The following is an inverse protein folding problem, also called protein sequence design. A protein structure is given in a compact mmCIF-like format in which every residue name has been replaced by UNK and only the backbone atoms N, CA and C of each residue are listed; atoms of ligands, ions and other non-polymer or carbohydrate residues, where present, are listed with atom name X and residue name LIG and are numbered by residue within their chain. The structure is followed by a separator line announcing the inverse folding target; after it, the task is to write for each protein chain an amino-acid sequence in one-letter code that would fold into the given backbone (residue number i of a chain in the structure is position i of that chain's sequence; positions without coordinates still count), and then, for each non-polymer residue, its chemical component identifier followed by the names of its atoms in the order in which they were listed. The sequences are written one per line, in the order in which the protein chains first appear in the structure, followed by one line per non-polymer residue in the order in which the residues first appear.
data_IF_611905920821
#
_entry.id   IF_611905920821
#
_cell.length_a   1.000
_cell.length_b   1.000
_cell.length_c   1.000
_cell.angle_alpha   90.00
_cell.angle_beta   90.00
_cell.angle_gamma   90.00
#
_symmetry.space_group_name_H-M   'P 1'
#
loop_
_entity.id
_entity.type
_entity.pdbx_description
1 polymer ?
#
# COMPACT_ATOMS: atom_id res chain seq x y z
N UNK A 1 29.31 -6.70 -0.76
CA UNK A 1 28.60 -5.78 -1.21
C UNK A 1 26.89 -6.37 -0.82
N UNK A 2 26.51 -4.96 -0.03
CA UNK A 2 24.72 -5.64 0.46
C UNK A 2 23.99 -4.74 -0.60
N UNK A 3 23.17 -6.10 -1.46
CA UNK A 3 22.74 -5.64 -2.34
C UNK A 3 21.00 -4.93 -1.46
N UNK A 4 20.69 -3.64 -2.23
CA UNK A 4 19.40 -3.50 -1.50
C UNK A 4 18.44 -4.40 -1.92
N UNK A 5 17.28 -4.45 -0.87
CA UNK A 5 15.87 -4.64 -1.26
C UNK A 5 15.81 -4.41 -2.69
N UNK A 6 14.92 -4.95 -3.15
CA UNK A 6 14.22 -4.73 -4.99
C UNK A 6 13.19 -5.33 -4.48
N UNK A 7 11.92 -4.27 -5.23
CA UNK A 7 10.48 -5.02 -5.55
C UNK A 7 10.42 -4.45 -7.42
N UNK A 8 10.57 -5.31 -8.17
CA UNK A 8 9.51 -5.23 -9.22
C UNK A 8 7.98 -5.52 -9.02
N UNK A 9 7.17 -4.57 -9.39
CA UNK A 9 5.48 -4.91 -9.53
C UNK A 9 5.15 -4.29 -10.81
N UNK A 10 4.29 -4.74 -11.43
CA UNK A 10 3.38 -4.15 -12.56
C UNK A 10 1.70 -3.77 -12.73
N UNK A 11 1.50 -3.39 -13.61
CA UNK A 11 0.12 -3.25 -14.16
C UNK A 11 -0.52 -4.49 -14.56
N UNK A 12 -1.34 -5.05 -14.07
CA UNK A 12 -2.16 -5.86 -15.49
C UNK A 12 -3.37 -5.18 -15.90
N UNK A 13 -3.93 -6.93 -16.84
CA UNK A 13 -5.35 -6.19 -18.08
C UNK A 13 -6.37 -7.16 -16.73
N UNK A 14 -7.56 -6.69 -16.78
CA UNK A 14 -8.74 -7.52 -16.35
C UNK A 14 -9.13 -8.40 -17.42
N UNK A 15 -9.89 -9.27 -17.38
CA UNK A 15 -9.90 -9.88 -18.51
C UNK A 15 -10.84 -10.95 -18.04
N UNK A 16 -12.21 -11.45 -18.86
CA UNK A 16 -13.38 -12.17 -18.47
C UNK A 16 -13.23 -13.57 -18.66
N UNK A 17 -13.72 -14.60 -18.63
CA UNK A 17 -14.04 -15.92 -18.11
C UNK A 17 -13.02 -16.52 -19.29
N UNK A 18 -13.53 -16.23 -20.76
CA UNK A 18 -12.10 -16.35 -21.76
C UNK A 18 -10.98 -15.63 -22.17
N UNK A 19 -10.49 -14.89 -21.22
CA UNK A 19 -9.12 -14.10 -20.93
C UNK A 19 -9.42 -13.11 -22.47
N UNK A 20 -10.47 -12.49 -22.28
CA UNK A 20 -10.60 -11.67 -23.60
C UNK A 20 -10.27 -10.24 -22.27
N UNK A 21 -9.39 -9.14 -22.60
CA UNK A 21 -9.20 -7.93 -22.23
C UNK A 21 -10.23 -7.24 -21.92
N UNK A 22 -11.07 -6.38 -20.70
CA UNK A 22 -11.32 -5.37 -21.15
C UNK A 22 -11.04 -3.99 -20.65
N UNK A 23 -10.12 -4.08 -19.49
CA UNK A 23 -9.61 -2.90 -18.45
C UNK A 23 -8.30 -3.17 -17.98
N UNK A 24 -7.70 -1.77 -17.89
CA UNK A 24 -6.09 -2.16 -17.27
C UNK A 24 -6.24 -1.66 -15.82
N UNK A 25 -5.85 -1.77 -15.22
CA UNK A 25 -5.93 -2.40 -13.22
C UNK A 25 -5.60 -0.54 -13.03
N UNK A 26 -4.73 0.09 -13.41
CA UNK A 26 -4.71 1.56 -13.35
C UNK A 26 -4.12 1.93 -11.67
N UNK A 27 -2.97 0.87 -11.29
CA UNK A 27 -2.25 0.96 -10.15
C UNK A 27 -1.52 1.87 -9.45
N UNK A 28 -1.11 2.65 -10.19
CA UNK A 28 0.13 3.55 -10.21
C UNK A 28 -0.04 4.61 -10.90
N UNK A 29 -0.14 5.80 -10.29
CA UNK A 29 -0.19 6.94 -11.52
C UNK A 29 1.43 7.65 -11.85
N UNK A 30 1.98 7.31 -11.34
CA UNK A 30 4.09 7.60 -11.71
C UNK A 30 3.95 8.46 -10.34
N UNK A 31 3.33 8.43 -9.51
CA UNK A 31 3.75 9.09 -8.12
C UNK A 31 3.70 8.45 -6.69
N UNK A 32 3.85 7.25 -7.21
CA UNK A 32 3.89 5.99 -5.94
C UNK A 32 5.11 6.85 -5.36
N UNK A 33 5.23 6.78 -4.00
CA UNK A 33 6.49 6.80 -3.05
C UNK A 33 6.00 6.50 -1.78
N UNK A 34 6.90 5.89 -0.88
CA UNK A 34 6.60 5.56 0.47
C UNK A 34 5.67 6.32 1.45
N UNK A 35 5.26 7.88 1.11
CA UNK A 35 4.44 8.47 2.15
C UNK A 35 2.88 8.08 1.78
N UNK A 36 2.63 7.45 0.30
CA UNK A 36 1.07 7.32 -0.41
C UNK A 36 1.57 5.26 0.21
N UNK A 37 2.60 4.99 0.06
CA UNK A 37 2.51 3.93 0.24
C UNK A 37 2.09 3.48 1.95
N UNK A 38 2.27 3.94 3.06
CA UNK A 38 1.88 3.78 4.12
C UNK A 38 0.24 3.91 4.19
N UNK A 39 -0.33 4.35 3.44
CA UNK A 39 -2.18 4.21 3.46
C UNK A 39 -2.78 4.06 2.44
N UNK A 40 -2.06 3.16 1.24
CA UNK A 40 -2.44 3.09 -0.19
C UNK A 40 -1.47 1.99 -0.51
N UNK A 41 -2.13 0.58 -0.55
CA UNK A 41 -0.91 -0.38 -1.27
C UNK A 41 -1.95 -0.23 -2.94
N UNK A 42 -0.37 0.04 -3.26
CA UNK A 42 -0.63 -0.04 -4.98
C UNK A 42 0.19 -1.24 -5.57
N UNK A 43 0.87 -1.98 -4.53
CA UNK A 43 0.82 -2.98 -5.27
C UNK A 43 -0.15 -4.74 -5.39
N UNK A 44 0.00 -5.44 -6.21
CA UNK A 44 -1.09 -6.17 -6.03
C UNK A 44 0.09 -7.69 -6.11
N UNK A 45 -0.07 -8.57 -5.69
CA UNK A 45 0.61 -9.61 -5.14
C UNK A 45 1.46 -10.73 -6.38
N UNK A 46 0.00 -10.36 -6.98
CA UNK A 46 0.53 -11.51 -8.41
C UNK A 46 1.44 -11.00 -9.50
N UNK A 47 1.73 -9.70 -9.30
CA UNK A 47 2.40 -9.34 -9.95
C UNK A 47 3.66 -8.71 -9.37
N UNK A 48 4.49 -9.26 -8.01
CA UNK A 48 5.05 -9.28 -7.41
C UNK A 48 6.47 -9.85 -7.61
N UNK A 49 7.56 -9.94 -7.89
CA UNK A 49 9.15 -10.13 -7.98
C UNK A 49 10.20 -9.57 -6.77
N UNK A 50 10.96 -10.50 -6.31
CA UNK A 50 11.52 -9.46 -5.24
C UNK A 50 13.19 -10.27 -5.48
N UNK A 51 14.25 -9.75 -5.33
CA UNK A 51 15.50 -10.26 -5.13
C UNK A 51 15.76 -11.02 -3.91
N UNK A 52 16.69 -11.28 -3.79
CA UNK A 52 16.79 -12.20 -2.66
C UNK A 52 16.85 -11.70 -1.10
N UNK A 53 17.55 -10.49 -1.55
CA UNK A 53 17.57 -9.60 0.21
C UNK A 53 16.39 -9.08 0.73
N UNK A 54 15.26 -8.62 -0.64
CA UNK A 54 13.68 -8.50 -0.02
C UNK A 54 13.05 -10.00 0.77
N UNK A 55 13.44 -10.71 -0.05
CA UNK A 55 13.03 -12.13 0.14
C UNK A 55 13.12 -12.57 1.55
N UNK A 56 14.56 -12.66 2.21
CA UNK A 56 15.03 -12.45 3.28
C UNK A 56 14.63 -11.68 4.39
N UNK A 57 14.31 -10.24 4.00
CA UNK A 57 13.93 -9.44 4.86
C UNK A 57 12.37 -9.98 5.47
N UNK A 58 11.45 -10.15 4.07
CA UNK A 58 10.12 -10.48 4.28
C UNK A 58 9.93 -11.43 5.36
N UNK A 59 10.74 -12.82 5.03
CA UNK A 59 10.67 -13.78 5.39
C UNK A 59 11.21 -13.30 7.06
N UNK A 60 12.03 -13.14 7.24
CA UNK A 60 12.66 -12.66 8.88
C UNK A 60 12.07 -11.77 9.67
N UNK A 61 11.05 -11.18 8.59
CA UNK A 61 10.36 -10.11 9.63
C UNK A 61 9.48 -10.50 10.40
N UNK A 62 8.36 -12.02 10.04
CA UNK A 62 7.24 -12.49 11.11
C UNK A 62 6.08 -12.38 10.17
N UNK A 63 5.42 -12.89 9.94
CA UNK A 63 3.80 -12.88 10.09
C UNK A 63 2.86 -11.69 10.65
N UNK A 64 3.49 -11.83 12.13
CA UNK A 64 2.35 -10.93 13.72
C UNK A 64 2.51 -9.54 12.64
N UNK A 65 1.07 -9.14 12.72
CA UNK A 65 1.00 -7.67 12.76
C UNK A 65 1.71 -7.60 11.09
N UNK A 66 1.09 -8.28 10.32
CA UNK A 66 0.75 -8.31 8.76
C UNK A 66 -0.35 -8.70 8.30
N UNK A 67 -1.11 -7.53 7.80
CA UNK A 67 -3.00 -7.86 7.43
C UNK A 67 -2.55 -8.05 5.89
N UNK A 68 -1.66 -7.73 5.22
CA UNK A 68 -1.61 -7.69 3.73
C UNK A 68 0.03 -7.76 3.00
N UNK A 69 0.18 -9.01 2.91
CA UNK A 69 1.42 -9.44 2.60
C UNK A 69 2.03 -9.13 1.23
N UNK A 70 1.71 -8.65 0.55
CA UNK A 70 1.89 -8.08 -0.94
C UNK A 70 2.23 -6.10 -0.33
N UNK A 71 1.28 -5.54 0.27
CA UNK A 71 2.03 -4.09 1.20
C UNK A 71 3.07 -4.23 1.88
N UNK A 72 2.70 -5.05 2.45
CA UNK A 72 4.14 -5.53 3.65
C UNK A 72 5.78 -5.60 3.21
N UNK A 73 5.17 -6.10 1.61
CA UNK A 73 6.45 -5.82 0.96
C UNK A 73 6.96 -4.89 0.37
N UNK A 74 5.65 -4.13 -0.44
CA UNK A 74 5.98 -2.87 -0.73
C UNK A 74 6.45 -1.74 0.75
N UNK A 75 5.88 -1.94 1.49
CA UNK A 75 6.75 -1.32 2.58
C UNK A 75 7.88 -1.27 2.72
N UNK A 76 8.73 -2.62 2.86
CA UNK A 76 9.59 -2.85 2.81
C UNK A 76 10.99 -2.49 2.27
N UNK A 77 10.06 -2.46 0.78
CA UNK A 77 10.93 -1.90 -0.29
C UNK A 77 11.17 -0.63 -0.16
N UNK A 78 10.02 0.36 -0.35
CA UNK A 78 10.03 1.62 -0.54
C UNK A 78 10.43 1.99 0.17
N UNK A 79 10.71 1.98 2.11
CA UNK A 79 11.51 2.09 2.99
C UNK A 79 13.03 1.53 3.21
N UNK A 80 13.40 0.62 2.80
CA UNK A 80 15.00 0.40 2.76
C UNK A 80 15.91 -0.20 1.26
N UNK A 81 15.02 0.63 0.25
CA UNK A 81 15.52 -0.24 -0.98
C UNK A 81 14.97 0.52 -2.16
N UNK A 82 14.57 -0.35 -3.23
CA UNK A 82 13.70 0.47 -4.57
C UNK A 82 12.92 -0.82 -5.07
N UNK A 83 12.11 0.36 -5.70
CA UNK A 83 10.99 -0.42 -6.21
C UNK A 83 10.96 -0.13 -7.80
N UNK A 84 10.75 -0.75 -8.34
CA UNK A 84 10.63 -0.78 -9.99
C UNK A 84 9.09 -1.25 -10.25
N UNK A 85 8.38 -0.52 -10.47
CA UNK A 85 6.85 -0.43 -11.17
C UNK A 85 6.86 -0.05 -12.83
N UNK A 86 6.47 -1.39 -13.51
CA UNK A 86 6.28 -1.43 -14.46
C UNK A 86 4.97 -0.97 -15.21
N UNK A 87 4.93 0.04 -16.06
CA UNK A 87 3.56 0.76 -16.33
C UNK A 87 2.90 -0.15 -17.48
N UNK A 88 3.54 -1.02 -17.79
CA UNK A 88 3.04 -2.12 -19.31
C UNK A 88 2.35 -3.37 -18.18
N UNK A 89 1.26 -3.87 -18.78
CA UNK A 89 0.47 -5.10 -18.32
C UNK A 89 1.16 -6.31 -18.41
N UNK A 90 1.56 -7.22 -17.25
CA UNK A 90 2.52 -8.26 -17.20
C UNK A 90 1.61 -9.58 -17.52
N UNK A 91 0.65 -9.67 -16.81
CA UNK A 91 -0.58 -10.79 -16.61
C UNK A 91 -2.47 -10.16 -17.24
N UNK A 92 -2.79 -11.31 -17.69
CA UNK A 92 -4.40 -11.12 -17.11
C UNK A 92 -4.91 -11.66 -16.10
N UNK A 93 -5.33 -10.52 -15.72
CA UNK A 93 -6.14 -11.40 -14.06
C UNK A 93 -8.11 -11.20 -14.31
N UNK A 94 -8.10 -12.78 -14.70
CA UNK A 94 -9.38 -13.18 -14.70
C UNK A 94 -10.34 -12.49 -13.48
N UNK A 95 -11.70 -11.77 -14.03
CA UNK A 95 -12.83 -11.59 -13.31
C UNK A 95 -13.61 -12.40 -13.34
N UNK A 96 -13.90 -13.45 -12.19
CA UNK A 96 -15.33 -14.06 -12.13
C UNK A 96 -16.51 -13.30 -11.08
N UNK A 97 -17.26 -13.40 -10.82
CA UNK A 97 -18.39 -12.63 -10.24
C UNK A 97 -18.11 -12.95 -8.46
N UNK A 98 -17.39 -13.77 -8.60
CA UNK A 98 -16.60 -14.30 -6.93
C UNK A 98 -15.78 -13.53 -6.76
N UNK A 99 -15.02 -12.86 -7.42
CA UNK A 99 -13.38 -11.78 -6.69
C UNK A 99 -13.64 -11.18 -5.86
N UNK A 100 -12.94 -11.40 -4.80
CA UNK A 100 -12.84 -10.44 -3.13
C UNK A 100 -13.26 -9.13 -3.81
N UNK A 101 -12.65 -8.33 -4.82
CA UNK A 101 -12.67 -6.95 -4.94
C UNK A 101 -14.09 -6.42 -5.76
N UNK A 102 -14.51 -5.77 -5.53
CA UNK A 102 -16.22 -5.17 -6.29
C UNK A 102 -15.39 -4.37 -7.62
N UNK A 103 -15.70 -4.57 -8.62
CA UNK A 103 -16.02 -4.31 -9.79
C UNK A 103 -17.33 -3.81 -10.67
N UNK A 104 -17.35 -2.57 -11.28
CA UNK A 104 -18.64 -2.32 -11.88
C UNK A 104 -19.84 -1.56 -10.92
N UNK A 105 -19.63 -1.20 -9.96
CA UNK A 105 -20.52 -0.79 -9.11
C UNK A 105 -20.73 0.39 -9.45
N UNK A 106 -21.68 1.80 -9.40
CA UNK A 106 -21.50 2.84 -9.46
C UNK A 106 -20.72 3.53 -8.27
N UNK A 107 -20.50 4.89 -8.89
CA UNK A 107 -19.34 5.26 -7.77
C UNK A 107 -20.01 6.00 -6.62
N UNK A 108 -21.47 5.57 -6.55
CA UNK A 108 -22.02 6.03 -4.80
C UNK A 108 -21.95 4.89 -3.90
N UNK A 109 -22.01 3.12 -4.94
CA UNK A 109 -22.05 2.53 -4.17
C UNK A 109 -20.73 2.15 -4.33
N UNK A 110 -19.25 2.25 -4.82
CA UNK A 110 -18.06 2.05 -4.61
C UNK A 110 -17.56 3.04 -3.72
N UNK A 111 -18.01 4.26 -2.98
CA UNK A 111 -17.89 5.44 -1.66
C UNK A 111 -18.62 4.71 -0.65
N UNK A 112 -19.72 4.40 -0.78
CA UNK A 112 -20.18 3.79 0.60
C UNK A 112 -19.43 2.68 0.82
N UNK A 113 -18.97 1.60 -0.25
CA UNK A 113 -18.10 0.48 0.26
C UNK A 113 -16.89 0.50 1.26
N UNK A 114 -16.28 1.59 0.31
CA UNK A 114 -15.04 2.61 0.86
C UNK A 114 -14.93 3.06 1.91
N UNK A 115 -16.11 3.54 2.61
CA UNK A 115 -16.16 4.30 3.89
C UNK A 115 -16.48 3.35 4.86
N UNK A 116 -17.30 2.17 4.34
CA UNK A 116 -17.78 1.32 5.22
C UNK A 116 -16.61 0.21 5.61
N UNK A 117 -16.12 0.57 4.55
CA UNK A 117 -14.41 -0.60 4.72
C UNK A 117 -13.44 0.44 5.55
N UNK A 118 -13.17 1.59 4.79
CA UNK A 118 -12.45 2.27 6.38
C UNK A 118 -12.84 2.55 7.16
N UNK A 119 -14.18 2.39 8.09
CA UNK A 119 -14.68 2.94 8.96
C UNK A 119 -14.89 1.18 9.95
N UNK A 120 -14.63 0.35 9.04
CA UNK A 120 -14.48 -1.33 10.06
C UNK A 120 -12.99 -0.75 10.84
N UNK A 121 -12.90 -0.64 12.24
CA UNK A 121 -11.97 -0.93 12.71
C UNK A 121 -10.69 -1.64 12.72
N UNK A 122 -10.73 -2.72 12.47
CA UNK A 122 -9.87 -4.01 12.08
C UNK A 122 -9.12 -3.63 10.86
N UNK A 123 -9.48 -2.90 9.85
CA UNK A 123 -8.40 -1.95 8.32
C UNK A 123 -7.76 -1.09 9.37
N UNK A 124 -8.29 -0.38 9.79
CA UNK A 124 -7.49 0.91 10.24
C UNK A 124 -6.61 0.45 11.50
N UNK A 125 -6.60 -0.55 12.30
CA UNK A 125 -5.63 -1.19 12.93
C UNK A 125 -4.64 -1.72 12.60
N UNK A 126 -4.76 -2.55 11.41
CA UNK A 126 -3.89 -3.28 10.36
C UNK A 126 -3.09 -2.71 9.63
N UNK A 127 -3.75 -1.38 9.08
CA UNK A 127 -2.49 -0.17 8.46
C UNK A 127 -1.68 0.23 9.77
N UNK A 128 -2.21 0.81 10.81
CA UNK A 128 -1.24 1.10 12.53
C UNK A 128 -0.50 0.22 12.22
N UNK A 129 -1.03 -0.78 13.15
CA UNK A 129 -0.04 -2.23 12.96
C UNK A 129 1.15 -2.61 12.43
N UNK A 130 0.95 -2.78 10.63
CA UNK A 130 1.70 -2.37 9.94
C UNK A 130 2.70 -1.21 10.21
N UNK A 131 2.42 0.18 10.25
CA UNK A 131 3.66 0.87 9.81
C UNK A 131 4.30 1.30 11.38
N UNK A 132 3.70 0.74 12.58
CA UNK A 132 4.38 0.61 13.78
C UNK A 132 5.38 -0.71 13.63
N UNK A 133 5.15 -1.63 13.09
CA UNK A 133 6.24 -2.41 12.63
C UNK A 133 7.18 -2.32 11.68
N UNK A 134 6.86 -1.73 11.05
CA UNK A 134 8.27 -0.92 10.21
C UNK A 134 8.93 -0.16 11.08
N UNK A 135 8.41 0.84 11.79
CA UNK A 135 9.06 1.31 12.21
C UNK A 135 9.97 0.62 13.57
N UNK A 136 9.18 0.00 14.27
CA UNK A 136 9.81 -0.80 15.04
C UNK A 136 11.30 -2.17 14.59
N UNK A 137 10.88 -2.47 13.57
CA UNK A 137 11.76 -3.61 13.34
C UNK A 137 13.01 -2.64 12.65
N UNK A 138 13.16 -2.18 11.84
CA UNK A 138 13.90 -0.75 10.36
C UNK A 138 14.12 0.36 10.63
N UNK A 139 13.80 0.98 11.92
CA UNK A 139 13.87 2.51 12.19
C UNK A 139 15.46 2.83 11.87
N UNK A 140 15.96 1.79 12.36
CA UNK A 140 17.31 2.12 12.90
C UNK A 140 18.46 2.07 11.37
N UNK A 141 17.47 1.50 10.42
CA UNK A 141 18.19 1.01 8.91
C UNK A 141 17.58 2.38 7.77
N UNK A 142 16.76 3.31 8.60
CA UNK A 142 16.03 3.97 7.65
C UNK A 142 17.48 4.89 7.22
N UNK A 143 17.06 5.87 6.40
CA UNK A 143 17.21 6.92 6.22
C UNK A 143 17.29 8.01 7.07
N UNK A 144 17.62 9.58 7.26
CA UNK A 144 17.05 10.12 8.08
C UNK A 144 15.35 10.88 7.69
N UNK A 145 15.12 10.83 6.15
CA UNK A 145 14.12 11.40 5.83
C UNK A 145 13.08 10.29 5.61
N UNK A 146 13.58 9.34 5.85
CA UNK A 146 12.50 8.11 5.64
C UNK A 146 11.83 7.53 7.13
N UNK A 147 13.08 8.24 8.17
CA UNK A 147 12.76 7.25 9.19
C UNK A 147 12.03 8.59 9.66
N UNK A 148 12.05 9.68 9.65
CA UNK A 148 11.51 10.88 9.82
C UNK A 148 9.76 11.02 10.07
N UNK A 149 9.32 10.33 8.12
CA UNK A 149 8.51 10.08 7.89
C UNK A 149 7.86 8.98 8.48
N UNK A 150 8.33 8.15 8.41
CA UNK A 150 7.45 6.50 9.33
C UNK A 150 6.99 7.09 10.54
N UNK A 151 8.30 7.60 11.58
CA UNK A 151 7.81 8.32 12.97
C UNK A 151 7.16 9.39 13.37
N UNK A 152 6.94 10.37 12.12
CA UNK A 152 5.64 11.34 12.53
C UNK A 152 4.03 10.10 12.50
N UNK A 153 4.30 8.93 11.87
CA UNK A 153 3.23 8.19 11.01
C UNK A 153 3.00 7.17 12.31
N UNK A 154 3.86 7.12 12.60
CA UNK A 154 3.58 5.96 14.36
C UNK A 154 3.82 6.54 15.63
N UNK A 155 3.77 7.77 15.76
CA UNK A 155 3.48 9.14 16.55
C UNK A 155 1.98 9.16 16.96
N UNK A 156 1.96 9.77 18.13
CA UNK A 156 0.25 9.96 19.07
C UNK A 156 0.05 11.58 18.50
N UNK A 157 0.70 12.50 17.42
CA UNK A 157 0.65 13.61 17.05
C UNK A 157 -0.34 13.83 15.53
N UNK A 158 -1.27 14.10 16.16
CA UNK A 158 -2.57 13.75 15.19
C UNK A 158 -2.59 14.85 13.86
N UNK A 159 -1.83 16.24 14.41
CA UNK A 159 -2.04 17.32 13.75
C UNK A 159 -0.86 17.15 13.05
N UNK A 160 0.24 16.58 13.35
CA UNK A 160 1.35 16.47 12.59
C UNK A 160 1.14 15.39 11.20
N UNK A 161 0.46 14.85 11.65
CA UNK A 161 0.09 13.57 10.35
C UNK A 161 -1.18 14.52 10.19
N UNK A 162 -2.12 15.04 9.86
CA UNK A 162 -3.13 15.76 9.59
C UNK A 162 -2.61 16.50 8.11
N UNK A 163 -1.44 17.76 8.55
CA UNK A 163 -0.91 18.66 8.16
C UNK A 163 0.44 18.49 7.46
N UNK A 164 0.64 16.77 7.28
CA UNK A 164 1.76 16.51 6.45
C UNK A 164 1.94 16.96 5.14
N UNK A 165 3.05 17.29 4.51
CA UNK A 165 3.42 18.29 3.08
C UNK A 165 3.10 17.10 1.83
N UNK A 166 3.24 15.75 1.96
CA UNK A 166 3.43 14.77 1.29
C UNK A 166 1.70 14.25 1.09
N UNK A 167 1.26 14.23 -0.26
CA UNK A 167 0.29 12.93 -0.45
C UNK A 167 0.61 11.97 -0.13
N UNK A 168 -0.90 11.50 1.06
CA UNK A 168 -0.77 9.58 1.19
C UNK A 168 -1.98 9.06 0.38
N UNK A 169 -2.58 10.21 -0.61
CA UNK A 169 -3.79 8.67 -1.29
C UNK A 169 -3.08 9.32 -2.54
N UNK A 170 -3.99 8.84 -3.26
CA UNK A 170 -4.01 8.45 -5.18
C UNK A 170 -5.08 9.92 -5.46
N UNK A 171 -6.39 9.66 -4.72
CA UNK A 171 -7.46 10.77 -4.94
C UNK A 171 -7.58 11.09 -3.52
N UNK A 172 -7.56 13.13 -4.42
CA UNK A 172 -8.29 13.61 -3.65
C UNK A 172 -8.92 13.70 -2.39
N UNK A 173 -10.29 13.00 -2.74
CA UNK A 173 -11.43 12.65 -1.65
C UNK A 173 -10.74 11.67 -0.59
N UNK A 174 -10.25 10.63 -1.01
CA UNK A 174 -9.51 9.87 0.10
C UNK A 174 -8.69 10.42 1.14
N UNK A 175 -7.65 11.54 0.05
CA UNK A 175 -6.32 12.04 1.09
C UNK A 175 -7.40 13.11 2.04
N UNK A 176 -8.07 13.71 1.89
CA UNK A 176 -9.25 14.54 2.64
C UNK A 176 -9.87 13.69 3.78
N UNK A 177 -10.19 12.56 3.82
CA UNK A 177 -10.95 11.77 4.50
C UNK A 177 -10.16 10.90 5.64
N UNK A 178 -8.39 10.29 5.03
CA UNK A 178 -7.86 10.38 5.79
C UNK A 178 -6.83 11.21 6.98
N UNK A 179 -7.18 12.57 6.36
CA UNK A 179 -6.62 13.78 7.07
C UNK A 179 -7.57 14.04 8.19
N UNK A 180 -9.12 13.66 8.09
CA UNK A 180 -10.40 14.14 9.00
C UNK A 180 -9.77 12.45 9.98
N UNK A 181 -9.68 11.33 9.68
CA UNK A 181 -9.08 10.01 10.22
C UNK A 181 -7.88 10.65 11.48
N UNK A 182 -6.82 11.06 10.58
CA UNK A 182 -6.12 11.38 11.74
C UNK A 182 -6.46 12.85 13.07
N UNK A 183 -7.80 13.68 12.51
CA UNK A 183 -7.75 14.42 13.59
C UNK A 183 -8.63 14.32 14.39
N UNK A 184 -9.21 13.21 14.21
CA UNK A 184 -10.42 12.39 14.95
C UNK A 184 -9.86 11.36 16.00
N UNK A 185 -8.82 11.17 15.72
CA UNK A 185 -7.92 10.29 16.43
C UNK A 185 -8.03 8.65 16.50
N UNK A 186 -8.84 8.30 15.06
CA UNK A 186 -8.95 7.20 14.57
C UNK A 186 -8.02 6.27 14.34
N UNK A 187 -6.73 7.16 13.84
CA UNK A 187 -5.58 6.68 13.10
C UNK A 187 -4.01 7.31 13.85
#
# INVERSE_FOLDING_TARGET
SSHKPVLYCSEYLFCDENLKPFEKSRLNDGKINLARCLYENKTSGNTILMNKTLTEMYLSSGCDHVSWHDWWIALLAYSLGTVVFDNEPTLLYRRTGSNVSPTGSSSFLLLKYRINYFLKSKHLDGIRQQIDKLGSLYGNQMDSETYKLVSTFTSKARIAKAVYPASLRQKGIDELALRLLFLSGLL
#
